data_IF_101432176751
#
_entry.id   IF_101432176751
#
_cell.length_a   1.000
_cell.length_b   1.000
_cell.length_c   1.000
_cell.angle_alpha   90.00
_cell.angle_beta   90.00
_cell.angle_gamma   90.00
#
_symmetry.space_group_name_H-M   'P 1'
#
loop_
_entity.id
_entity.type
_entity.pdbx_description
1 polymer ?
#
# COMPACT_ATOMS: atom_id res chain seq x y z
N UNK A 1 9.98 6.09 14.83
CA UNK A 1 10.65 4.57 14.59
C UNK A 1 11.87 4.93 13.83
N UNK A 2 13.48 4.85 13.75
CA UNK A 2 14.39 5.06 13.63
C UNK A 2 14.70 3.78 12.27
N UNK A 3 13.80 2.72 12.51
CA UNK A 3 13.84 1.82 11.25
C UNK A 3 12.62 1.35 10.85
N UNK A 4 12.54 1.20 9.68
CA UNK A 4 11.40 0.98 8.86
C UNK A 4 11.38 -0.88 9.20
N UNK A 5 9.97 -1.81 9.17
CA UNK A 5 10.06 -3.22 9.59
C UNK A 5 10.70 -3.69 8.25
N UNK A 6 11.68 -5.24 8.46
CA UNK A 6 12.32 -5.95 7.77
C UNK A 6 11.44 -6.00 6.40
N UNK A 7 11.94 -6.01 4.78
CA UNK A 7 11.00 -6.48 4.50
C UNK A 7 10.38 -8.05 4.58
N UNK A 8 9.75 -8.49 3.53
CA UNK A 8 9.30 -10.42 3.78
C UNK A 8 9.19 -10.47 2.12
N UNK A 9 9.29 -11.73 1.70
CA UNK A 9 9.27 -12.14 0.37
C UNK A 9 7.36 -12.70 0.47
N UNK A 10 7.63 -11.95 -1.13
CA UNK A 10 6.24 -11.82 -1.57
C UNK A 10 6.07 -13.41 -1.88
N UNK A 11 5.10 -14.07 -1.10
CA UNK A 11 4.15 -14.85 -1.18
C UNK A 11 2.75 -15.57 -1.66
N UNK A 12 2.83 -16.74 -2.66
CA UNK A 12 1.16 -17.10 -3.17
C UNK A 12 0.46 -17.33 -1.32
N UNK A 13 -0.71 -17.23 -1.27
CA UNK A 13 -1.87 -16.71 -0.30
C UNK A 13 -1.81 -18.23 0.07
N UNK A 14 -1.86 -19.00 1.49
CA UNK A 14 -2.54 -20.00 1.76
C UNK A 14 -4.14 -19.55 2.45
N UNK A 15 -4.50 -20.78 2.92
CA UNK A 15 -5.55 -20.97 3.19
C UNK A 15 -5.86 -20.11 4.51
N UNK A 16 -4.89 -20.19 5.21
CA UNK A 16 -4.90 -19.35 6.60
C UNK A 16 -4.41 -18.10 6.21
N UNK A 17 -3.50 -17.69 5.30
CA UNK A 17 -3.88 -16.14 5.02
C UNK A 17 -5.06 -15.31 4.84
N UNK A 18 -5.68 -15.82 4.11
CA UNK A 18 -7.40 -15.91 3.44
C UNK A 18 -8.19 -15.73 4.75
N UNK A 19 -8.34 -16.73 5.67
CA UNK A 19 -8.86 -16.76 6.92
C UNK A 19 -8.30 -15.38 7.39
N UNK A 20 -7.05 -15.23 8.13
CA UNK A 20 -6.44 -13.96 8.55
C UNK A 20 -6.92 -12.90 8.00
N UNK A 21 -7.05 -12.76 6.76
CA UNK A 21 -7.36 -11.17 6.05
C UNK A 21 -9.07 -11.09 6.49
N UNK A 22 -10.03 -12.53 6.37
CA UNK A 22 -11.68 -12.67 6.70
C UNK A 22 -11.34 -11.66 8.22
N UNK A 23 -10.86 -12.31 9.48
CA UNK A 23 -10.50 -11.78 10.51
C UNK A 23 -10.39 -10.41 10.69
N UNK A 24 -9.47 -9.96 10.13
CA UNK A 24 -8.57 -8.66 9.89
C UNK A 24 -10.08 -7.63 9.51
N UNK A 25 -10.38 -7.66 8.01
CA UNK A 25 -11.28 -6.70 7.56
C UNK A 25 -12.62 -7.21 7.73
N UNK A 26 -13.31 -8.19 8.46
CA UNK A 26 -14.14 -8.62 8.51
C UNK A 26 -15.35 -9.25 7.13
N UNK A 27 -14.17 -8.93 6.11
CA UNK A 27 -15.16 -9.79 5.13
C UNK A 27 -14.02 -10.23 3.71
N UNK A 28 -14.49 -11.42 2.95
CA UNK A 28 -13.30 -12.37 2.25
C UNK A 28 -12.64 -11.28 1.38
N UNK A 29 -11.40 -11.45 0.75
CA UNK A 29 -10.53 -11.03 0.05
C UNK A 29 -11.27 -10.83 -1.31
N UNK A 30 -11.00 -9.90 -2.16
CA UNK A 30 -11.06 -9.41 -3.46
C UNK A 30 -9.88 -8.98 -4.06
N UNK A 31 -9.92 -9.83 -5.25
CA UNK A 31 -8.92 -9.51 -6.05
C UNK A 31 -7.59 -10.03 -5.41
N UNK A 32 -7.48 -10.92 -4.76
CA UNK A 32 -6.37 -11.44 -3.63
C UNK A 32 -5.18 -12.19 -5.04
N UNK A 33 -3.88 -11.32 -5.12
CA UNK A 33 -2.96 -12.50 -5.87
C UNK A 33 -1.52 -12.70 -4.94
N UNK A 34 -1.08 -11.90 -3.83
CA UNK A 34 -0.49 -12.76 -3.06
C UNK A 34 -0.13 -12.33 -2.11
N UNK A 35 0.52 -12.54 -0.96
CA UNK A 35 1.02 -11.68 0.31
C UNK A 35 2.30 -10.69 0.35
N UNK A 36 1.91 -9.59 0.30
CA UNK A 36 3.04 -8.76 -0.12
C UNK A 36 4.10 -8.14 0.94
N UNK A 37 3.62 -8.69 2.06
CA UNK A 37 4.13 -7.92 3.18
C UNK A 37 3.58 -8.87 4.41
N UNK A 38 4.35 -9.46 5.33
CA UNK A 38 3.89 -9.88 6.56
C UNK A 38 4.44 -8.95 7.83
N UNK A 39 3.05 -9.00 8.70
CA UNK A 39 3.68 -8.76 10.05
C UNK A 39 4.80 -9.22 10.99
N UNK A 40 5.28 -8.84 11.81
CA UNK A 40 6.42 -9.56 12.66
C UNK A 40 5.07 -10.50 14.14
N UNK A 41 3.99 -10.82 13.70
CA UNK A 41 3.73 -11.68 14.42
C UNK A 41 2.99 -12.56 13.18
N UNK A 42 3.64 -13.01 12.00
CA UNK A 42 3.40 -13.98 10.89
C UNK A 42 2.56 -13.77 9.96
N UNK A 43 1.15 -12.80 10.36
CA UNK A 43 -0.36 -12.33 9.81
C UNK A 43 0.20 -11.61 8.72
N UNK A 44 -0.50 -11.95 7.68
CA UNK A 44 -0.33 -10.73 6.72
C UNK A 44 -0.92 -9.18 7.15
N UNK A 45 0.04 -8.62 6.55
CA UNK A 45 -0.19 -6.95 6.79
C UNK A 45 -0.74 -6.13 5.51
N UNK A 46 0.13 -6.32 4.81
CA UNK A 46 0.06 -6.35 3.09
C UNK A 46 -0.29 -7.11 2.02
N UNK A 47 -1.08 -7.26 1.42
CA UNK A 47 -1.68 -8.00 0.22
C UNK A 47 -1.47 -7.21 -1.20
N UNK A 48 -1.08 -7.96 -2.72
CA UNK A 48 -1.33 -7.64 -3.71
C UNK A 48 -2.50 -7.88 -3.77
N UNK A 49 -3.26 -6.98 -4.65
CA UNK A 49 -4.21 -7.13 -5.31
C UNK A 49 -4.31 -6.94 -6.87
N UNK A 50 -5.13 -7.71 -7.87
CA UNK A 50 -5.41 -7.17 -8.78
C UNK A 50 -5.96 -5.90 -9.32
N UNK A 51 -5.42 -5.45 -10.49
CA UNK A 51 -6.22 -4.08 -10.54
C UNK A 51 -7.49 -3.31 -10.92
N UNK A 52 -7.87 -5.13 -11.74
CA UNK A 52 -9.38 -4.83 -11.78
C UNK A 52 -10.27 -6.32 -11.29
N UNK A 53 -11.20 -5.79 -10.63
CA UNK A 53 -12.02 -7.24 -9.65
C UNK A 53 -12.46 -7.81 -11.25
N UNK A 54 -13.41 -8.92 -10.92
CA UNK A 54 -13.75 -9.89 -11.83
C UNK A 54 -14.93 -9.13 -12.92
N UNK A 55 -15.82 -7.96 -12.21
CA UNK A 55 -16.62 -7.55 -12.84
C UNK A 55 -16.04 -5.93 -14.05
N UNK A 56 -14.74 -6.05 -13.90
CA UNK A 56 -13.48 -4.68 -14.57
C UNK A 56 -13.49 -3.71 -13.85
N UNK A 57 -14.06 -3.83 -12.39
CA UNK A 57 -14.02 -2.53 -11.88
C UNK A 57 -12.73 -2.16 -11.42
N UNK A 58 -11.98 -1.22 -11.77
CA UNK A 58 -10.93 -0.90 -10.96
C UNK A 58 -10.32 -1.16 -9.27
N UNK A 59 -9.51 -1.93 -9.46
CA UNK A 59 -9.20 -1.95 -7.40
C UNK A 59 -8.60 -0.28 -7.55
N UNK A 60 -8.86 0.37 -5.91
CA UNK A 60 -8.51 1.44 -5.47
C UNK A 60 -6.70 1.11 -5.32
N UNK A 61 -6.15 0.12 -5.69
CA UNK A 61 -4.68 0.42 -5.29
C UNK A 61 -4.19 -1.30 -5.71
N UNK A 62 -2.60 -1.30 -6.10
CA UNK A 62 -1.87 -2.78 -5.94
C UNK A 62 -1.96 -3.21 -4.69
N UNK A 63 -1.97 -2.51 -3.79
CA UNK A 63 -0.89 -3.10 -2.26
C UNK A 63 -2.39 -2.50 -1.22
N UNK A 64 -2.77 -3.73 -0.83
CA UNK A 64 -3.99 -3.15 0.80
C UNK A 64 -3.07 -3.83 1.76
N UNK A 65 -3.69 -2.87 3.02
CA UNK A 65 -3.07 -2.91 4.30
C UNK A 65 -4.12 -3.79 4.61
N UNK A 66 -3.92 -4.88 5.37
CA UNK A 66 -4.95 -5.44 6.26
C UNK A 66 -4.78 -5.62 7.63
N UNK A 67 -3.66 -5.54 8.04
CA UNK A 67 -3.73 -5.11 9.76
C UNK A 67 -4.24 -3.98 10.76
N UNK A 68 -4.98 -4.49 11.33
CA UNK A 68 -6.00 -4.00 12.03
C UNK A 68 -5.18 -2.77 12.85
N UNK A 69 -4.08 -3.44 13.45
CA UNK A 69 -3.29 -2.21 14.42
C UNK A 69 -2.35 -1.54 13.77
N UNK A 70 -2.06 -1.73 12.24
CA UNK A 70 -1.29 -1.15 11.45
C UNK A 70 -2.15 0.22 10.91
N UNK A 71 -3.30 -0.05 10.72
CA UNK A 71 -4.57 0.48 9.95
C UNK A 71 -5.00 1.66 11.24
N UNK A 72 -4.93 0.90 12.45
CA UNK A 72 -4.98 2.19 13.30
C UNK A 72 -4.28 3.16 13.72
N UNK A 73 -2.86 2.82 14.25
CA UNK A 73 -1.75 3.55 14.27
C UNK A 73 -1.70 4.76 13.18
N UNK A 74 -1.79 4.06 11.62
CA UNK A 74 -2.00 4.80 10.35
C UNK A 74 -3.11 6.32 10.60
N UNK A 75 -4.57 5.38 10.92
CA UNK A 75 -5.41 6.56 11.00
C UNK A 75 -5.47 7.57 11.98
N UNK A 76 -4.85 7.54 13.24
CA UNK A 76 -4.40 8.52 14.28
C UNK A 76 -2.69 9.36 13.08
N UNK A 77 -1.91 8.99 12.48
CA UNK A 77 -1.26 9.61 11.86
C UNK A 77 -1.93 10.84 10.83
N UNK A 78 -2.97 10.29 10.20
CA UNK A 78 -3.80 10.36 9.13
C UNK A 78 -4.56 11.90 10.37
N UNK A 79 -5.16 11.29 10.98
CA UNK A 79 -6.20 12.20 12.34
C UNK A 79 -5.41 13.84 12.75
N UNK A 80 -3.78 13.21 12.94
CA UNK A 80 -2.85 14.28 13.33
C UNK A 80 -2.87 15.09 12.27
N UNK A 81 -2.96 15.04 10.84
CA UNK A 81 -2.71 15.98 10.01
C UNK A 81 -0.98 15.73 8.87
N UNK A 82 -0.69 14.43 9.33
CA UNK A 82 0.54 14.27 8.59
C UNK A 82 0.23 13.99 7.17
N UNK A 83 -0.41 14.17 6.79
CA UNK A 83 -0.96 14.09 4.85
C UNK A 83 -1.05 15.28 4.13
N UNK A 84 -1.17 16.29 5.45
CA UNK A 84 -0.90 17.84 4.85
C UNK A 84 0.35 18.08 4.91
N UNK A 85 1.00 18.12 6.27
CA UNK A 85 2.12 17.87 6.36
C UNK A 85 3.17 17.74 5.50
N UNK A 86 3.23 16.46 4.82
CA UNK A 86 3.82 15.89 4.12
C UNK A 86 3.44 16.14 2.34
N UNK A 87 2.35 16.75 2.46
CA UNK A 87 2.13 17.33 0.95
C UNK A 87 3.05 18.58 1.20
N UNK A 88 2.84 19.42 2.44
CA UNK A 88 3.42 20.50 2.01
C UNK A 88 5.05 20.93 1.97
N UNK A 89 5.66 19.37 2.56
CA UNK A 89 7.38 18.79 2.48
C UNK A 89 7.40 18.49 1.14
N UNK A 90 6.62 17.92 0.54
CA UNK A 90 6.29 17.91 -1.53
C UNK A 90 7.47 19.21 -2.00
N UNK A 91 6.63 19.93 -1.50
CA UNK A 91 6.80 21.65 -2.13
C UNK A 91 7.97 22.23 -1.98
N UNK A 92 8.27 21.77 -0.75
CA UNK A 92 10.15 22.21 -0.20
C UNK A 92 11.08 21.78 0.15
N UNK A 93 11.23 20.48 -0.18
CA UNK A 93 12.13 19.61 -0.19
C UNK A 93 12.43 18.53 -1.12
N UNK A 94 13.32 19.09 -2.20
CA UNK A 94 13.50 18.09 -3.51
C UNK A 94 13.82 16.71 -3.35
N UNK A 95 14.75 16.61 -2.32
CA UNK A 95 15.05 15.04 -1.94
C UNK A 95 13.65 14.46 -1.55
N UNK A 96 13.18 14.53 -0.80
CA UNK A 96 11.86 13.91 -0.59
C UNK A 96 10.99 13.78 -1.86
N UNK A 97 10.78 14.83 -2.47
CA UNK A 97 9.73 15.40 -3.96
C UNK A 97 10.37 14.02 -5.12
N UNK A 98 11.81 13.83 -4.84
CA UNK A 98 12.39 12.84 -6.10
C UNK A 98 12.06 11.73 -5.80
N UNK A 99 12.41 11.15 -3.70
CA UNK A 99 12.34 10.10 -4.08
C UNK A 99 10.76 9.35 -4.15
N UNK A 100 10.07 10.29 -3.90
CA UNK A 100 8.32 10.17 -3.75
C UNK A 100 7.96 9.75 -5.34
N UNK A 101 8.84 10.99 -6.06
CA UNK A 101 8.86 10.19 -7.63
C UNK A 101 8.43 9.49 -8.05
N UNK A 102 10.02 8.44 -7.92
CA UNK A 102 10.27 7.35 -7.78
C UNK A 102 9.60 6.29 -7.20
N UNK A 103 8.74 6.26 -6.41
CA UNK A 103 8.03 5.64 -5.94
C UNK A 103 7.31 5.14 -6.43
N UNK A 104 6.28 7.07 -6.97
CA UNK A 104 5.35 6.84 -8.05
C UNK A 104 5.50 5.70 -9.43
N UNK A 105 6.56 5.96 -10.09
CA UNK A 105 7.13 5.19 -10.97
C UNK A 105 7.02 3.20 -10.24
N UNK A 106 7.92 3.32 -9.50
CA UNK A 106 8.43 2.14 -9.33
C UNK A 106 6.55 1.33 -9.01
N UNK A 107 5.55 2.21 -8.61
CA UNK A 107 3.97 2.35 -8.00
C UNK A 107 3.09 1.41 -9.37
N UNK A 108 3.52 2.58 -10.41
CA UNK A 108 2.71 2.02 -12.16
C UNK A 108 3.36 1.09 -12.57
N UNK A 109 4.86 0.81 -12.60
CA UNK A 109 5.95 -0.49 -13.37
C UNK A 109 4.91 -1.90 -12.51
N UNK A 110 5.03 -1.75 -11.34
CA UNK A 110 4.60 -2.74 -10.24
C UNK A 110 3.27 -3.34 -10.67
N UNK A 111 2.18 -2.28 -10.37
CA UNK A 111 0.82 -2.53 -11.03
C UNK A 111 0.55 -3.03 -12.59
N UNK A 112 0.91 -2.45 -13.58
CA UNK A 112 1.34 -2.56 -14.91
C UNK A 112 1.98 -3.93 -15.34
N UNK A 113 2.91 -3.90 -14.51
CA UNK A 113 3.44 -5.64 -14.37
C UNK A 113 2.81 -7.04 -13.97
N UNK A 114 1.21 -6.49 -13.91
CA UNK A 114 0.26 -7.49 -13.70
C UNK A 114 -0.80 -7.00 -14.62
N UNK A 115 -1.33 -5.24 -14.66
CA UNK A 115 -2.43 -5.35 -15.60
C UNK A 115 -2.38 -3.77 -15.78
N UNK A 116 -2.12 -3.09 -17.24
CA UNK A 116 -2.15 -1.56 -17.39
C UNK A 116 -3.78 -1.35 -17.26
N UNK A 117 -3.36 0.11 -16.53
CA UNK A 117 -4.91 0.98 -15.90
C UNK A 117 -4.36 2.26 -17.27
N UNK A 118 -4.50 2.01 -17.94
CA UNK A 118 -4.87 3.45 -18.88
C UNK A 118 -5.62 4.52 -17.86
N UNK A 119 -5.06 5.69 -17.95
CA UNK A 119 -5.56 6.81 -17.79
C UNK A 119 -6.11 6.89 -15.69
N UNK A 120 -5.81 5.52 -15.10
CA UNK A 120 -5.54 5.24 -13.61
C UNK A 120 -5.05 5.91 -12.95
N UNK A 121 -5.11 6.31 -12.19
CA UNK A 121 -3.99 7.50 -10.78
C UNK A 121 -3.39 6.43 -10.65
N UNK A 122 -2.06 6.56 -9.58
CA UNK A 122 -1.42 6.05 -8.72
C UNK A 122 -2.20 5.72 -7.37
N UNK A 123 -1.43 5.15 -6.72
CA UNK A 123 -1.85 5.03 -4.85
C UNK A 123 -1.63 6.22 -4.67
N UNK A 124 -2.35 7.02 -3.46
CA UNK A 124 -2.15 7.80 -2.32
C UNK A 124 -2.01 9.11 -2.62
N UNK A 125 -2.35 9.25 -4.08
CA UNK A 125 -1.94 11.13 -4.06
C UNK A 125 -0.82 11.28 -4.79
N UNK A 126 -0.08 10.24 -5.34
CA UNK A 126 1.25 10.48 -5.67
C UNK A 126 0.71 10.77 -7.19
N UNK A 127 2.69 11.78 -7.83
CA UNK A 127 3.38 11.92 -7.16
C UNK A 127 3.15 13.58 -6.15
N UNK A 128 2.45 14.03 -6.87
CA UNK A 128 2.41 15.07 -5.92
C UNK A 128 1.59 15.96 -5.03
N UNK A 129 1.23 14.66 -4.23
CA UNK A 129 0.31 15.24 -2.85
C UNK A 129 0.19 13.40 -2.09
N UNK A 130 0.25 13.97 -0.98
CA UNK A 130 -0.11 12.79 0.21
C UNK A 130 -1.78 13.03 0.62
N UNK A 131 -2.68 11.61 0.01
CA UNK A 131 -3.67 11.92 0.55
C UNK A 131 -4.54 10.67 1.38
N UNK A 132 -3.80 9.55 1.37
CA UNK A 132 -4.13 8.47 2.52
C UNK A 132 -2.79 7.83 2.46
N UNK A 133 -2.22 7.74 3.67
CA UNK A 133 -1.13 6.90 4.48
C UNK A 133 -1.27 5.51 4.18
N UNK A 134 -2.56 4.80 4.34
CA UNK A 134 -2.92 3.35 4.57
C UNK A 134 -2.34 3.11 3.06
N UNK A 135 -2.26 3.54 1.90
CA UNK A 135 -1.91 2.92 0.59
C UNK A 135 -0.17 3.48 0.66
N UNK A 136 0.42 4.66 1.03
CA UNK A 136 1.72 4.74 0.86
C UNK A 136 2.46 3.74 1.67
N UNK A 137 2.11 3.80 2.97
CA UNK A 137 2.54 2.53 3.85
C UNK A 137 2.55 0.92 3.40
N UNK A 138 1.22 0.57 2.87
CA UNK A 138 1.01 -0.82 2.47
C UNK A 138 2.32 -0.77 1.01
N UNK A 139 2.58 0.12 -0.01
CA UNK A 139 3.79 -0.05 -1.14
C UNK A 139 4.73 0.02 -0.35
N UNK A 140 5.16 1.17 0.95
CA UNK A 140 6.38 0.89 1.35
C UNK A 140 6.82 -0.30 1.77
N UNK A 141 5.84 -1.18 2.77
CA UNK A 141 6.58 -1.86 3.18
C UNK A 141 6.59 -3.14 2.22
N UNK A 142 6.09 -3.54 0.90
CA UNK A 142 6.28 -4.31 0.11
C UNK A 142 7.02 -4.21 -0.71
N UNK A 143 7.65 -2.28 -0.95
CA UNK A 143 8.55 -2.17 -2.40
C UNK A 143 9.94 -1.50 -1.74
N UNK A 144 9.85 -1.44 -0.87
CA UNK A 144 10.50 -0.10 0.33
C UNK A 144 9.85 1.07 0.60
N UNK A 145 10.89 1.60 0.94
CA UNK A 145 11.09 2.95 1.12
C UNK A 145 11.15 4.28 -0.24
N UNK A 146 10.26 5.06 -0.24
CA UNK A 146 10.42 6.09 -1.12
C UNK A 146 8.90 7.07 -0.99
#
# INVERSE_FOLDING_TARGET
METPPPPTPRTEPTDADVEAFKQQLGRPPRGLRAIAHRCPCGQPDVVETAPRLPDGTPFPTTYYLTCPRAASAIGTLEANGVMKEMTDRLATDPELAAAYRAAHEDYIARRDAIEVLAGFPSAGGMPDRVKCLHVLVAHSLAAGPG
#
